data_IF_372652814284
#
_entry.id   IF_372652814284
#
_cell.length_a   1.000
_cell.length_b   1.000
_cell.length_c   1.000
_cell.angle_alpha   90.00
_cell.angle_beta   90.00
_cell.angle_gamma   90.00
#
_symmetry.space_group_name_H-M   'P 1'
#
loop_
_entity.id
_entity.type
_entity.pdbx_description
1 polymer ?
#
# COMPACT_ATOMS: atom_id res chain seq x y z
N UNK A 1 10.78 -20.80 -5.42
CA UNK A 1 10.55 -19.36 -5.13
C UNK A 1 10.35 -18.85 -4.04
N UNK A 2 10.91 -18.05 -3.55
CA UNK A 2 10.45 -17.41 -2.08
C UNK A 2 9.48 -15.87 -2.45
N UNK A 3 9.22 -15.42 -1.94
CA UNK A 3 8.66 -14.22 -1.81
C UNK A 3 9.37 -13.11 -1.95
N UNK A 4 9.48 -11.72 -2.25
CA UNK A 4 10.37 -10.94 -2.37
C UNK A 4 10.44 -10.45 -0.69
N UNK A 5 11.97 -10.51 -0.19
CA UNK A 5 12.02 -9.82 1.34
C UNK A 5 12.16 -8.53 1.00
N UNK A 6 11.75 -7.57 1.73
CA UNK A 6 11.69 -6.12 2.24
C UNK A 6 13.65 -6.26 2.39
N UNK A 7 14.20 -5.59 2.37
CA UNK A 7 14.99 -4.97 3.10
C UNK A 7 14.65 -3.54 3.60
N UNK A 8 13.99 -3.84 4.84
CA UNK A 8 14.17 -2.79 5.42
C UNK A 8 15.60 -2.39 6.01
N UNK A 9 16.16 -1.54 5.10
CA UNK A 9 17.53 -0.96 5.58
C UNK A 9 17.15 -0.32 6.79
N UNK A 10 19.05 0.12 6.88
CA UNK A 10 18.96 1.27 8.08
C UNK A 10 17.88 1.96 8.05
N UNK A 11 17.41 2.39 6.99
CA UNK A 11 16.66 4.22 6.66
C UNK A 11 15.46 3.75 7.49
N UNK A 12 14.59 2.24 7.26
CA UNK A 12 13.27 2.18 7.92
C UNK A 12 13.36 1.94 9.62
N UNK A 13 14.56 1.63 9.67
CA UNK A 13 15.38 1.13 11.33
C UNK A 13 15.11 3.00 12.13
N UNK A 14 15.15 3.57 10.95
CA UNK A 14 15.32 5.41 11.85
C UNK A 14 14.01 5.62 12.55
N UNK A 15 12.24 5.12 11.62
CA UNK A 15 11.22 5.13 11.64
C UNK A 15 10.76 4.03 12.66
N UNK A 16 10.65 2.75 12.68
CA UNK A 16 10.87 1.45 13.64
C UNK A 16 11.80 1.48 13.88
N UNK A 17 12.45 1.65 14.85
CA UNK A 17 13.29 1.23 15.78
C UNK A 17 13.83 -0.44 15.49
N UNK A 18 15.19 -0.11 15.82
CA UNK A 18 15.82 -1.78 15.50
C UNK A 18 15.29 -2.86 16.14
N UNK A 19 14.17 -2.25 16.69
CA UNK A 19 13.62 -3.34 17.97
C UNK A 19 11.62 -3.33 17.29
N UNK A 20 11.77 -2.99 16.36
CA UNK A 20 9.99 -2.91 15.80
C UNK A 20 9.22 -2.08 16.55
N UNK A 21 9.73 -1.04 17.44
CA UNK A 21 9.17 -0.07 17.79
C UNK A 21 8.73 1.62 17.10
N UNK A 22 8.33 2.28 17.28
CA UNK A 22 7.76 3.65 16.55
C UNK A 22 8.64 4.69 17.28
N UNK A 23 9.02 5.62 16.77
CA UNK A 23 9.87 6.71 17.80
C UNK A 23 9.58 6.51 19.41
N UNK A 24 8.76 6.35 19.52
CA UNK A 24 8.83 6.70 21.04
C UNK A 24 8.56 5.66 21.88
N UNK A 25 8.79 4.82 21.15
CA UNK A 25 8.61 2.91 21.86
C UNK A 25 7.04 2.46 22.34
N UNK A 26 6.13 3.33 21.51
CA UNK A 26 5.02 3.04 21.95
C UNK A 26 3.89 2.21 21.75
N UNK A 27 4.60 1.96 19.99
CA UNK A 27 4.09 0.99 19.18
C UNK A 27 5.07 -0.15 18.60
N UNK A 28 4.40 -1.15 18.94
CA UNK A 28 5.50 -2.54 18.57
C UNK A 28 5.05 -3.30 17.19
N UNK A 29 6.00 -3.16 16.30
CA UNK A 29 5.77 -3.78 15.40
C UNK A 29 6.42 -5.31 15.20
N UNK A 30 5.04 -6.19 14.60
CA UNK A 30 5.87 -7.77 14.01
C UNK A 30 6.06 -7.74 12.98
N UNK A 31 7.41 -8.21 12.67
CA UNK A 31 8.19 -8.63 11.18
C UNK A 31 7.65 -10.11 11.11
N UNK A 32 7.40 -10.37 9.71
CA UNK A 32 7.39 -11.66 9.21
C UNK A 32 8.66 -12.28 8.75
N UNK A 33 8.47 -13.40 8.89
CA UNK A 33 9.88 -14.09 8.22
C UNK A 33 10.31 -13.58 6.89
N UNK A 34 9.97 -12.70 6.21
CA UNK A 34 9.67 -11.88 4.77
C UNK A 34 10.37 -10.77 5.22
N UNK A 35 10.29 -10.00 6.46
CA UNK A 35 10.67 -8.98 6.79
C UNK A 35 9.69 -7.94 6.46
N UNK A 36 8.24 -7.84 6.48
CA UNK A 36 7.21 -7.06 6.54
C UNK A 36 6.81 -6.88 7.56
N UNK A 37 5.81 -5.96 8.07
CA UNK A 37 4.89 -5.95 9.25
C UNK A 37 3.77 -6.37 8.85
N UNK A 38 3.96 -7.65 9.73
CA UNK A 38 2.27 -8.30 9.86
C UNK A 38 2.63 -9.50 11.07
N UNK A 39 1.35 -9.82 11.41
CA UNK A 39 1.63 -10.92 12.28
C UNK A 39 1.55 -12.34 11.83
N UNK A 40 1.71 -12.58 10.83
CA UNK A 40 1.63 -13.68 10.32
C UNK A 40 2.75 -14.16 8.97
N UNK A 41 3.63 -15.02 8.84
CA UNK A 41 4.25 -15.61 7.65
C UNK A 41 3.80 -15.74 6.70
N UNK A 42 4.06 -15.25 5.66
CA UNK A 42 3.25 -15.43 4.25
C UNK A 42 2.94 -17.16 3.64
N UNK A 43 2.32 -17.87 3.07
CA UNK A 43 2.58 -19.27 2.71
C UNK A 43 2.06 -19.14 0.88
N UNK A 44 2.98 -19.59 0.44
CA UNK A 44 3.16 -19.65 -0.87
C UNK A 44 1.63 -20.47 -1.67
N UNK A 45 1.28 -21.20 -0.89
CA UNK A 45 -0.23 -21.94 -0.84
C UNK A 45 -1.42 -21.27 -0.35
N UNK A 46 -1.07 -20.27 -0.24
CA UNK A 46 -2.14 -19.35 0.43
C UNK A 46 -3.40 -19.05 -1.09
N UNK A 47 -4.49 -19.47 -1.27
CA UNK A 47 -5.38 -19.31 -2.01
C UNK A 47 -6.31 -17.91 -1.84
N UNK A 48 -6.63 -17.47 -0.61
CA UNK A 48 -7.59 -16.80 0.08
C UNK A 48 -6.83 -14.94 0.43
N UNK A 49 -5.04 -15.29 -0.43
CA UNK A 49 -4.47 -14.04 -0.16
C UNK A 49 -5.24 -12.54 -0.77
N UNK A 50 -4.98 -11.52 0.01
CA UNK A 50 -5.29 -10.16 0.03
C UNK A 50 -4.05 -9.35 0.14
N UNK A 51 -3.68 -9.14 -1.11
CA UNK A 51 -2.55 -8.72 -1.40
C UNK A 51 -2.08 -7.36 -1.12
N UNK A 52 -1.37 -6.42 -0.58
CA UNK A 52 -1.39 -4.72 -0.17
C UNK A 52 -0.12 -4.29 -0.48
N UNK A 53 0.22 -3.50 -1.61
CA UNK A 53 0.92 -2.76 -1.84
C UNK A 53 0.92 -1.17 -1.84
N UNK A 54 1.74 -0.44 -1.00
CA UNK A 54 2.25 1.11 -1.24
C UNK A 54 3.64 0.66 -0.64
N UNK A 55 3.04 2.05 -0.01
CA UNK A 55 4.16 2.71 1.01
C UNK A 55 3.78 3.04 2.75
N UNK A 56 4.21 3.70 3.33
CA UNK A 56 4.50 3.90 5.18
C UNK A 56 2.83 3.93 4.81
N UNK A 57 1.88 4.70 4.55
CA UNK A 57 0.57 4.41 5.08
C UNK A 57 0.23 2.94 5.00
N UNK A 58 0.47 2.12 3.32
CA UNK A 58 -0.30 0.37 3.43
C UNK A 58 0.54 0.26 4.80
N UNK A 59 2.22 0.25 5.06
CA UNK A 59 2.62 -0.16 5.91
C UNK A 59 1.30 0.05 7.57
N UNK A 60 1.17 1.17 7.86
CA UNK A 60 0.42 1.52 8.65
C UNK A 60 1.69 1.77 9.71
N UNK A 61 2.16 2.23 9.15
CA UNK A 61 3.61 3.40 10.50
C UNK A 61 2.81 4.07 11.32
N UNK A 62 2.70 4.28 12.13
CA UNK A 62 2.36 4.86 13.50
C UNK A 62 0.93 4.16 14.17
N UNK A 63 1.15 2.94 13.74
CA UNK A 63 -0.48 2.39 14.28
C UNK A 63 0.18 0.87 14.51
N UNK A 64 -0.73 -0.15 15.65
CA UNK A 64 -0.60 -1.21 15.32
C UNK A 64 -1.18 -1.94 14.78
N UNK A 65 -0.88 -3.18 14.08
CA UNK A 65 -1.25 -3.76 13.07
C UNK A 65 -2.39 -4.20 12.88
N UNK A 66 -2.83 -4.43 13.78
CA UNK A 66 -4.64 -4.79 13.83
C UNK A 66 -5.84 -3.65 13.92
N UNK A 67 -5.04 -2.25 13.50
CA UNK A 67 -5.70 -0.95 13.65
C UNK A 67 -5.52 -0.87 12.09
N UNK A 68 -4.66 -1.61 11.27
CA UNK A 68 -4.77 -1.10 9.93
C UNK A 68 -5.76 -1.82 9.18
N UNK A 69 -5.96 -0.79 8.05
CA UNK A 69 -6.63 -0.91 7.17
C UNK A 69 -6.77 -2.87 6.68
N UNK A 70 -5.21 -3.18 5.95
CA UNK A 70 -5.24 -4.18 5.52
C UNK A 70 -5.80 -5.08 6.28
N UNK A 71 -5.30 -5.39 7.82
CA UNK A 71 -6.03 -6.20 8.68
C UNK A 71 -7.13 -6.32 8.37
N UNK A 72 -8.19 -4.82 8.85
CA UNK A 72 -9.42 -5.31 9.32
C UNK A 72 -10.32 -5.68 7.67
N UNK A 73 -9.89 -4.99 6.54
CA UNK A 73 -10.18 -5.88 5.66
C UNK A 73 -10.46 -6.98 5.82
N UNK A 74 -9.49 -8.07 5.89
CA UNK A 74 -9.34 -9.38 5.95
C UNK A 74 -10.53 -10.05 7.07
N UNK A 75 -10.12 -9.30 8.23
CA UNK A 75 -11.27 -9.64 8.89
C UNK A 75 -12.81 -9.24 8.95
N UNK A 76 -13.15 -8.32 8.24
CA UNK A 76 -14.40 -7.94 7.76
C UNK A 76 -15.16 -8.85 6.90
N UNK A 77 -14.28 -9.86 6.25
CA UNK A 77 -15.18 -10.56 5.17
C UNK A 77 -15.15 -12.12 5.59
N UNK A 78 -16.69 -11.95 5.81
CA UNK A 78 -17.05 -13.24 6.16
C UNK A 78 -17.53 -14.46 5.20
N UNK A 79 -17.39 -14.20 4.13
CA UNK A 79 -17.57 -15.23 3.01
C UNK A 79 -16.65 -16.27 2.92
N UNK A 80 -15.27 -15.60 3.30
CA UNK A 80 -13.87 -16.71 3.31
C UNK A 80 -13.12 -16.45 4.37
N UNK A 81 -12.26 -17.15 5.09
CA UNK A 81 -11.22 -16.94 5.62
C UNK A 81 -9.62 -16.03 5.04
N UNK A 82 -10.13 -14.91 4.56
CA UNK A 82 -9.41 -14.25 4.07
C UNK A 82 -7.78 -13.73 4.66
N UNK A 83 -6.43 -13.72 4.10
CA UNK A 83 -5.21 -13.57 5.03
C UNK A 83 -4.92 -12.03 4.26
N UNK A 84 -4.26 -11.27 5.24
CA UNK A 84 -4.01 -10.28 4.73
C UNK A 84 -2.57 -10.17 4.47
N UNK A 85 -1.94 -10.16 3.43
CA UNK A 85 -0.56 -9.95 2.76
C UNK A 85 0.24 -8.72 2.51
N UNK A 86 0.70 -7.70 3.75
CA UNK A 86 1.27 -6.65 3.45
C UNK A 86 2.54 -6.51 2.38
N UNK A 87 2.70 -6.53 1.06
CA UNK A 87 4.01 -6.10 0.73
C UNK A 87 4.56 -4.52 0.67
N UNK A 88 3.63 -3.50 1.07
CA UNK A 88 3.98 -2.24 1.31
C UNK A 88 5.45 -2.27 1.83
N UNK A 89 6.26 -1.29 1.63
CA UNK A 89 7.56 -0.78 1.92
C UNK A 89 6.76 0.26 3.27
N UNK A 90 7.63 0.01 4.58
CA UNK A 90 7.95 1.01 5.77
C UNK A 90 8.41 2.00 5.26
N UNK A 91 8.24 2.42 4.30
CA UNK A 91 9.48 3.76 4.25
C UNK A 91 8.75 4.53 2.92
N UNK A 92 9.29 6.17 3.61
CA UNK A 92 8.62 7.22 3.30
C UNK A 92 9.35 7.46 1.76
N UNK A 93 9.87 7.01 1.50
CA UNK A 93 11.46 7.04 0.32
C UNK A 93 10.32 6.05 -1.42
N UNK A 94 9.45 5.30 -0.60
CA UNK A 94 8.82 4.46 -1.73
C UNK A 94 8.58 5.01 -3.03
N UNK A 95 8.89 4.88 -4.36
CA UNK A 95 8.33 5.73 -5.09
C UNK A 95 7.03 4.63 -5.90
N UNK A 96 6.51 4.93 -6.87
CA UNK A 96 5.52 4.36 -7.97
C UNK A 96 6.08 3.20 -8.51
N UNK A 97 6.89 3.18 -9.41
CA UNK A 97 7.55 2.58 -9.77
C UNK A 97 7.95 1.04 -9.07
N UNK A 98 8.50 1.16 -7.30
CA UNK A 98 9.02 0.37 -6.58
C UNK A 98 7.95 -0.47 -6.27
N UNK A 99 7.03 0.06 -5.70
CA UNK A 99 5.29 -0.68 -5.95
C UNK A 99 4.97 -1.04 -6.53
N UNK A 100 4.78 -1.15 -7.95
CA UNK A 100 4.74 -1.32 -9.62
C UNK A 100 5.51 -2.65 -9.78
N UNK A 101 6.65 -2.50 -9.44
CA UNK A 101 7.90 -3.57 -9.35
C UNK A 101 7.61 -4.92 -8.13
N UNK A 102 7.26 -4.26 -7.19
CA UNK A 102 6.98 -5.07 -6.21
C UNK A 102 5.11 -6.14 -6.30
N UNK A 103 4.60 -5.38 -7.51
CA UNK A 103 3.30 -6.14 -7.74
C UNK A 103 3.74 -7.22 -8.66
N UNK A 104 4.25 -6.36 -10.08
CA UNK A 104 5.07 -7.77 -10.48
C UNK A 104 5.47 -8.60 -10.07
N UNK A 105 6.75 -8.51 -9.56
CA UNK A 105 7.34 -9.70 -8.78
C UNK A 105 6.50 -10.72 -8.05
N UNK A 106 5.45 -10.04 -7.34
CA UNK A 106 4.09 -10.87 -6.87
C UNK A 106 3.64 -11.81 -8.16
N UNK A 107 2.89 -11.01 -9.09
CA UNK A 107 2.49 -12.01 -10.03
C UNK A 107 2.90 -12.36 -10.38
N UNK A 108 4.30 -12.69 -11.04
CA UNK A 108 5.20 -13.80 -11.76
C UNK A 108 5.51 -14.62 -11.28
N UNK A 109 5.27 -14.56 -9.97
CA UNK A 109 5.15 -15.99 -8.97
C UNK A 109 4.34 -17.33 -9.18
N UNK A 110 4.78 -18.39 -9.66
CA UNK A 110 4.48 -19.22 -10.66
C UNK A 110 3.44 -20.36 -9.76
N UNK A 111 3.62 -19.92 -8.51
CA UNK A 111 3.21 -20.85 -7.09
C UNK A 111 1.99 -20.19 -6.50
N UNK A 112 1.91 -18.85 -6.34
CA UNK A 112 1.54 -17.99 -5.53
C UNK A 112 0.34 -17.25 -6.36
N UNK A 113 -1.10 -16.84 -6.32
CA UNK A 113 -1.89 -16.34 -7.06
C UNK A 113 -2.46 -15.70 -5.71
N UNK A 114 -2.34 -14.58 -5.11
CA UNK A 114 -3.03 -13.37 -4.87
C UNK A 114 -4.83 -13.72 -5.07
N UNK A 115 -6.10 -13.64 -3.98
CA UNK A 115 -7.30 -13.79 -4.57
C UNK A 115 -7.36 -12.06 -5.22
N UNK A 116 -7.01 -11.34 -4.38
CA UNK A 116 -7.07 -9.88 -4.94
C UNK A 116 -5.94 -9.14 -4.46
N UNK A 117 -5.73 -7.88 -5.64
CA UNK A 117 -4.52 -7.07 -5.84
C UNK A 117 -5.00 -5.31 -4.69
N UNK A 118 -4.49 -5.32 -3.99
CA UNK A 118 -4.53 -3.93 -3.77
C UNK A 118 -4.02 -2.92 -2.93
N UNK A 119 -3.58 -1.68 -4.24
CA UNK A 119 -2.67 -1.00 -4.80
C UNK A 119 -2.86 0.52 -4.58
N UNK A 120 -1.73 0.92 -3.91
CA UNK A 120 -1.61 2.67 -3.60
C UNK A 120 -0.69 2.65 -4.17
N UNK A 121 -1.20 4.07 -4.95
CA UNK A 121 -0.68 4.97 -6.08
C UNK A 121 -0.46 6.09 -5.00
N UNK A 122 1.29 6.44 -5.24
CA UNK A 122 1.67 7.31 -4.11
C UNK A 122 1.29 8.55 -5.01
N UNK A 123 0.70 9.64 -4.29
CA UNK A 123 0.81 11.27 -5.05
C UNK A 123 1.82 11.49 -5.90
N UNK A 124 1.52 12.37 -7.22
CA UNK A 124 2.35 13.24 -7.72
C UNK A 124 3.56 13.19 -7.79
N UNK A 125 3.46 14.16 -6.90
CA UNK A 125 5.13 15.02 -5.88
C UNK A 125 5.99 13.76 -5.21
N UNK A 126 5.78 12.54 -5.38
CA UNK A 126 6.71 11.87 -4.95
C UNK A 126 7.62 10.74 -6.36
N UNK A 127 8.41 11.30 -6.75
CA UNK A 127 9.67 11.13 -7.27
C UNK A 127 11.08 10.97 -6.40
N UNK A 128 11.32 9.82 -6.60
CA UNK A 128 12.80 9.27 -5.46
C UNK A 128 13.56 9.49 -6.51
N UNK A 129 14.51 11.10 -6.05
CA UNK A 129 15.69 11.92 -7.01
C UNK A 129 16.83 11.66 -6.07
N UNK A 130 17.27 10.31 -6.40
CA UNK A 130 18.74 9.88 -5.54
C UNK A 130 19.58 11.06 -5.93
N UNK A 131 19.51 11.92 -6.55
CA UNK A 131 21.04 13.04 -6.44
C UNK A 131 20.56 14.34 -5.36
N UNK A 132 19.08 14.50 -4.94
CA UNK A 132 18.84 15.48 -4.52
C UNK A 132 18.13 14.82 -2.79
N UNK A 133 19.49 14.90 -2.27
CA UNK A 133 19.40 14.64 -0.59
C UNK A 133 18.19 15.11 0.43
N UNK A 134 17.33 16.13 -0.04
CA UNK A 134 16.03 16.89 0.30
C UNK A 134 14.76 16.43 -0.25
N UNK A 135 14.55 15.70 -1.02
CA UNK A 135 13.16 15.07 -1.25
C UNK A 135 12.08 16.17 -2.17
N UNK A 136 12.69 17.21 -2.59
CA UNK A 136 11.99 18.69 -3.32
C UNK A 136 12.13 17.87 -4.88
N UNK A 137 11.09 17.45 -5.50
CA UNK A 137 10.79 17.47 -6.70
C UNK A 137 10.13 18.55 -7.34
N UNK A 138 10.94 19.51 -8.38
CA UNK A 138 10.70 20.80 -9.03
C UNK A 138 10.66 19.85 -10.58
N UNK A 139 9.79 18.53 -10.02
CA UNK A 139 9.02 18.36 -12.18
C UNK A 139 8.06 19.64 -12.45
N UNK A 140 8.12 19.96 -13.40
CA UNK A 140 6.69 20.39 -13.98
C UNK A 140 5.40 19.68 -13.79
N UNK A 141 4.19 20.08 -13.63
CA UNK A 141 3.07 19.69 -12.80
C UNK A 141 2.54 18.35 -14.26
N UNK A 142 2.83 18.74 -15.31
CA UNK A 142 2.68 18.66 -16.88
C UNK A 142 3.52 17.08 -17.07
N UNK A 143 4.89 17.03 -16.36
CA UNK A 143 5.61 15.71 -16.25
C UNK A 143 5.61 15.08 -15.12
N UNK A 144 5.15 15.41 -14.17
CA UNK A 144 4.02 14.51 -13.11
C UNK A 144 3.19 13.75 -13.04
N UNK A 145 2.00 14.85 -13.93
CA UNK A 145 0.92 13.91 -14.22
C UNK A 145 1.17 12.85 -15.06
N UNK A 146 1.93 12.87 -16.67
CA UNK A 146 2.16 12.23 -17.71
C UNK A 146 2.51 11.02 -16.88
N UNK A 147 4.05 10.89 -15.95
CA UNK A 147 4.52 9.88 -15.45
C UNK A 147 4.06 8.99 -14.63
N UNK A 148 2.68 10.03 -14.04
CA UNK A 148 1.69 9.32 -12.93
C UNK A 148 0.84 8.26 -14.02
N UNK A 149 0.20 8.48 -15.34
CA UNK A 149 -0.42 8.30 -15.82
C UNK A 149 -0.12 6.98 -16.50
N UNK A 150 1.48 6.89 -16.98
CA UNK A 150 2.03 5.97 -17.07
C UNK A 150 2.23 4.74 -16.06
N UNK A 151 2.23 5.16 -14.85
CA UNK A 151 2.30 4.53 -13.98
C UNK A 151 1.48 3.72 -14.22
N UNK A 152 -0.08 3.87 -14.17
CA UNK A 152 -1.44 3.42 -14.08
C UNK A 152 -1.80 3.08 -15.42
N UNK A 153 -1.11 3.45 -16.48
CA UNK A 153 -1.61 2.23 -17.44
C UNK A 153 -0.48 1.03 -17.28
N UNK A 154 0.49 1.46 -16.99
CA UNK A 154 1.19 0.22 -16.51
C UNK A 154 0.74 -1.03 -15.39
N UNK A 155 0.10 -0.24 -14.40
CA UNK A 155 -0.75 -1.29 -13.45
C UNK A 155 -2.03 -2.06 -14.12
N UNK A 156 -2.44 -1.22 -14.87
CA UNK A 156 -3.68 -1.67 -15.19
C UNK A 156 -3.64 -3.06 -16.38
N UNK A 157 -2.60 -2.28 -16.96
CA UNK A 157 -1.77 -4.06 -17.91
C UNK A 157 -1.46 -4.82 -17.43
N UNK A 158 -0.84 -4.46 -16.37
CA UNK A 158 -0.34 -5.77 -15.70
C UNK A 158 -1.47 -6.55 -14.98
N UNK A 159 -2.12 -6.37 -14.30
CA UNK A 159 -3.28 -6.32 -13.60
C UNK A 159 -4.91 -7.02 -13.88
N UNK A 160 -4.96 -7.05 -15.60
CA UNK A 160 -5.98 -7.08 -16.20
C UNK A 160 -6.83 -7.90 -15.88
N UNK A 161 -6.33 -9.22 -15.90
CA UNK A 161 -6.79 -10.42 -15.86
C UNK A 161 -6.85 -10.72 -14.33
N UNK A 162 -7.06 -9.60 -13.24
CA UNK A 162 -6.88 -9.81 -12.19
C UNK A 162 -7.67 -9.56 -11.61
N UNK A 163 -8.11 -9.79 -10.08
CA UNK A 163 -9.31 -8.94 -9.07
C UNK A 163 -8.08 -7.76 -8.37
N UNK A 164 -8.08 -6.32 -8.82
CA UNK A 164 -7.36 -5.56 -8.35
C UNK A 164 -7.99 -4.63 -8.11
N UNK A 165 -7.77 -3.37 -7.10
CA UNK A 165 -8.10 -2.26 -6.50
C UNK A 165 -7.69 -1.19 -6.17
N UNK A 166 -7.23 0.03 -6.58
CA UNK A 166 -6.30 0.88 -6.24
C UNK A 166 -6.71 2.00 -5.85
N UNK A 167 -6.28 3.08 -4.74
CA UNK A 167 -6.53 4.10 -4.47
C UNK A 167 -5.11 4.85 -4.64
N UNK A 168 -5.44 6.22 -4.80
CA UNK A 168 -4.51 7.43 -4.31
C UNK A 168 -5.09 8.28 -3.66
N UNK A 169 -3.85 8.41 -2.76
CA UNK A 169 -3.94 9.43 -1.87
C UNK A 169 -3.59 10.49 -2.50
N UNK A 170 -4.73 12.07 -2.75
CA UNK A 170 -3.91 12.73 -2.89
C UNK A 170 -2.93 13.68 -1.89
N UNK A 171 -1.99 14.34 -2.51
CA UNK A 171 -0.69 15.44 -1.30
C UNK A 171 -1.01 16.50 -2.24
N UNK A 172 -0.64 17.24 -1.06
CA UNK A 172 0.00 18.62 -1.14
C UNK A 172 -1.10 19.68 -2.37
N UNK A 173 -2.54 19.44 -3.11
CA UNK A 173 -3.30 19.92 -3.58
C UNK A 173 -2.96 19.87 -5.12
N UNK A 174 -2.40 18.64 -5.48
CA UNK A 174 -2.29 18.04 -6.49
C UNK A 174 -3.46 16.97 -7.00
N UNK A 175 -3.83 17.13 -7.63
CA UNK A 175 -5.60 16.53 -7.98
C UNK A 175 -5.32 15.71 -8.72
N UNK A 176 -5.65 14.30 -8.76
CA UNK A 176 -5.81 12.77 -9.29
C UNK A 176 -6.58 12.74 -10.71
N UNK A 177 -5.99 13.22 -12.19
CA UNK A 177 -6.59 12.81 -13.35
C UNK A 177 -8.34 12.60 -13.15
N UNK A 178 -9.36 13.22 -13.56
CA UNK A 178 -10.37 12.32 -13.75
C UNK A 178 -11.16 10.96 -14.37
N UNK A 179 -9.73 11.31 -15.02
CA UNK A 179 -9.77 9.50 -16.40
C UNK A 179 -9.41 8.65 -14.80
N UNK A 180 -8.52 8.68 -13.97
CA UNK A 180 -7.79 7.45 -13.21
C UNK A 180 -9.38 7.73 -12.01
N UNK A 181 -10.29 8.88 -12.21
CA UNK A 181 -10.46 8.89 -10.50
C UNK A 181 -12.20 8.52 -10.90
N UNK A 182 -12.55 8.58 -12.44
CA UNK A 182 -13.51 7.43 -12.81
C UNK A 182 -13.89 5.91 -12.63
N UNK A 183 -12.29 5.51 -12.72
CA UNK A 183 -11.85 4.21 -13.72
C UNK A 183 -12.68 3.49 -12.36
N UNK A 184 -13.37 2.24 -12.60
CA UNK A 184 -14.20 1.49 -12.05
C UNK A 184 -13.29 0.89 -10.89
N UNK A 185 -12.08 0.36 -10.69
CA UNK A 185 -11.57 -0.15 -9.70
C UNK A 185 -10.71 1.01 -9.09
N UNK A 186 -10.96 2.07 -9.32
CA UNK A 186 -10.27 3.38 -8.17
C UNK A 186 -11.39 3.38 -6.83
N UNK A 187 -10.71 3.33 -5.79
CA UNK A 187 -10.83 3.80 -4.45
C UNK A 187 -10.34 5.49 -4.08
N UNK A 188 -10.89 6.43 -4.25
CA UNK A 188 -10.44 7.51 -4.69
C UNK A 188 -10.57 8.16 -3.15
N UNK A 189 -9.69 8.50 -2.30
CA UNK A 189 -9.78 8.83 -1.04
C UNK A 189 -9.57 10.12 -0.59
N UNK A 190 -9.51 11.56 -0.36
CA UNK A 190 -9.09 12.65 0.15
C UNK A 190 -9.70 12.63 1.53
N UNK A 191 -9.31 11.66 2.66
CA UNK A 191 -9.49 12.39 3.84
C UNK A 191 -8.86 13.18 4.47
N UNK A 192 -9.60 14.18 5.37
CA UNK A 192 -8.57 15.14 6.72
C UNK A 192 -7.60 14.25 6.85
N UNK A 193 -6.75 14.41 6.80
CA UNK A 193 -5.78 12.96 7.82
C UNK A 193 -5.46 14.15 9.31
N UNK A 194 -6.35 12.60 10.21
CA UNK A 194 -5.96 13.20 11.48
C UNK A 194 -4.61 12.41 11.88
N UNK A 195 -4.06 13.56 11.74
CA UNK A 195 -2.35 12.65 12.99
C UNK A 195 -2.60 11.93 14.17
N UNK A 196 -1.63 10.85 14.10
CA UNK A 196 -1.35 9.81 14.69
C UNK A 196 -0.42 10.17 15.65
N UNK A 197 0.58 9.61 16.27
CA UNK A 197 1.79 10.03 16.70
C UNK A 197 2.52 10.46 16.15
N UNK A 198 2.62 9.93 14.97
CA UNK A 198 3.65 10.46 13.71
C UNK A 198 3.16 11.71 13.03
N UNK A 199 3.47 12.44 13.20
CA UNK A 199 2.99 14.34 12.18
C UNK A 199 2.68 13.82 10.70
N UNK A 200 2.25 12.99 10.25
CA UNK A 200 2.20 12.89 8.75
C UNK A 200 1.75 11.68 8.28
N UNK A 201 1.53 10.94 9.18
CA UNK A 201 0.61 9.61 8.91
C UNK A 201 -1.14 9.20 9.60
N UNK A 202 -1.68 8.39 8.81
CA UNK A 202 -2.96 8.62 8.69
C UNK A 202 -3.21 8.00 10.05
N UNK A 203 -4.71 8.65 10.77
CA UNK A 203 -4.80 7.38 12.13
C UNK A 203 -5.82 6.70 11.91
N UNK A 204 -6.35 5.89 13.35
CA UNK A 204 -7.08 4.68 13.24
C UNK A 204 -8.49 5.10 12.19
N UNK A 205 -9.26 6.04 12.36
CA UNK A 205 -10.26 6.58 11.64
C UNK A 205 -10.20 6.86 9.88
N UNK A 206 -8.69 7.12 9.44
CA UNK A 206 -8.62 6.79 8.64
C UNK A 206 -8.79 5.63 7.87
N UNK A 207 -7.56 4.56 8.79
CA UNK A 207 -8.16 3.01 8.24
C UNK A 207 -8.86 2.57 8.44
N UNK A 208 -10.14 2.90 9.28
CA UNK A 208 -11.49 2.13 9.04
C UNK A 208 -11.55 2.33 7.89
N UNK A 209 -11.83 3.70 7.37
CA UNK A 209 -12.58 4.19 6.17
C UNK A 209 -11.88 3.70 5.03
N UNK A 210 -10.28 3.54 5.36
CA UNK A 210 -10.14 2.87 3.89
C UNK A 210 -10.54 1.44 3.93
N UNK A 211 -10.90 0.74 5.15
CA UNK A 211 -10.67 -1.02 5.23
C UNK A 211 -12.21 -1.01 4.70
N UNK A 212 -13.43 0.50 5.36
CA UNK A 212 -14.42 -0.24 4.51
C UNK A 212 -14.93 0.34 3.05
N UNK A 213 -13.92 1.47 2.70
CA UNK A 213 -14.70 1.59 1.13
C UNK A 213 -13.73 0.59 0.45
N UNK A 214 -12.32 -0.18 0.32
CA UNK A 214 -12.11 -1.27 0.08
C UNK A 214 -12.80 -2.85 0.15
N UNK A 215 -13.67 -3.01 1.42
CA UNK A 215 -14.58 -4.08 1.52
C UNK A 215 -16.05 -3.99 0.43
N UNK A 216 -16.26 -1.94 0.75
CA UNK A 216 -17.49 -2.03 -0.30
C UNK A 216 -16.84 -2.10 -2.34
N UNK A 217 -15.94 -2.04 -2.80
CA UNK A 217 -15.37 -2.08 -3.89
C UNK A 217 -14.93 -3.41 -4.06
N UNK A 218 -14.46 -4.21 -2.67
CA UNK A 218 -14.44 -5.79 -3.36
C UNK A 218 -16.18 -6.70 -3.17
N UNK A 219 -16.83 -5.94 -2.16
CA UNK A 219 -18.29 -6.52 -2.79
C UNK A 219 -19.02 -6.15 -4.30
N UNK A 220 -18.58 -4.75 -4.67
CA UNK A 220 -19.43 -3.90 -5.78
C UNK A 220 -19.01 -5.22 -7.07
N UNK A 221 -17.48 -5.09 -7.44
CA UNK A 221 -16.92 -5.72 -8.43
C UNK A 221 -16.74 -7.28 -8.57
N UNK A 222 -16.49 -7.89 -7.29
CA UNK A 222 -16.07 -9.39 -7.40
C UNK A 222 -17.05 -9.95 -6.66
N UNK A 223 -18.10 -9.41 -5.65
CA UNK A 223 -18.62 -10.23 -5.03
C UNK A 223 -18.14 -10.89 -3.99
N UNK A 224 -17.12 -10.54 -3.32
CA UNK A 224 -16.46 -10.70 -2.17
C UNK A 224 -17.14 -9.74 -1.05
N UNK A 225 -17.59 -10.95 0.48
CA UNK A 225 -18.18 -10.09 1.07
C UNK A 225 -17.14 -11.00 2.71
#
# INVERSE_FOLDING_TARGET
MSFPKTYYDEYTSSYCTKIGQDMRGIIKYNFNKQGFINNQDYDINEENAICFFGSAITSSIGLPWEQSFAFQVSKGLASKEFKSYNFSQGCMFVDNNEIINTVESIKNMKQFRPAVYVVQLIGLDRRFNPQHKAGKYNLDDNENLTAFMDIFKKLENLLKDEKWIFFACDGAGIKVPDDITMHQNCLIWNPPFISTMLRDVPGPKFHNMMSLGIKNKLKELYNIE
#
